data_IF_471363690106
#
_entry.id   IF_471363690106
#
_cell.length_a   1.000
_cell.length_b   1.000
_cell.length_c   1.000
_cell.angle_alpha   90.00
_cell.angle_beta   90.00
_cell.angle_gamma   90.00
#
_symmetry.space_group_name_H-M   'P 1'
#
loop_
_entity.id
_entity.type
_entity.pdbx_description
1 polymer ?
#
# COMPACT_ATOMS: atom_id res chain seq x y z
N UNK A 1 -7.73 2.21 39.39
CA UNK A 1 -8.02 0.95 39.15
C UNK A 1 -7.04 0.61 37.81
N UNK A 2 -6.22 0.00 37.95
CA UNK A 2 -5.00 -0.53 37.06
C UNK A 2 -6.30 -1.03 36.00
N UNK A 3 -6.98 -0.75 34.84
CA UNK A 3 -7.55 -2.14 34.09
C UNK A 3 -7.04 -2.55 33.55
N UNK A 4 -6.77 -3.83 33.86
CA UNK A 4 -6.01 -5.03 33.25
C UNK A 4 -6.66 -5.28 32.31
N UNK A 5 -6.13 -4.72 30.85
CA UNK A 5 -6.45 -5.32 29.69
C UNK A 5 -5.97 -6.39 29.55
N UNK A 6 -6.27 -7.58 29.41
CA UNK A 6 -6.54 -8.90 28.72
C UNK A 6 -5.50 -9.14 27.43
N UNK A 7 -4.07 -9.06 27.81
CA UNK A 7 -2.72 -9.35 26.18
C UNK A 7 -3.36 -10.62 26.07
N UNK A 8 -4.32 -10.84 24.51
CA UNK A 8 -3.96 -12.14 24.20
C UNK A 8 -2.57 -12.34 23.61
N UNK A 9 -2.22 -13.23 24.55
CA UNK A 9 -0.55 -14.20 24.04
C UNK A 9 -1.15 -14.36 22.72
N UNK A 10 0.16 -14.33 21.88
CA UNK A 10 0.41 -14.18 20.58
C UNK A 10 0.69 -15.92 20.48
N UNK A 11 0.56 -16.54 19.71
CA UNK A 11 0.32 -18.03 19.17
C UNK A 11 -0.02 -17.76 17.42
N UNK A 12 0.24 -18.95 17.04
CA UNK A 12 0.15 -19.86 15.81
C UNK A 12 -1.09 -19.35 15.01
N UNK A 13 -2.43 -19.01 15.95
CA UNK A 13 -3.18 -19.34 15.46
C UNK A 13 -4.36 -17.85 15.52
N UNK A 14 -3.47 -17.13 16.48
CA UNK A 14 -4.41 -15.86 16.47
C UNK A 14 -3.42 -14.63 15.99
N UNK A 15 -2.71 -14.95 15.11
CA UNK A 15 -1.94 -13.75 14.50
C UNK A 15 -2.58 -12.27 14.42
N UNK A 16 -3.68 -12.47 13.41
CA UNK A 16 -4.87 -11.90 12.50
C UNK A 16 -5.42 -11.03 13.88
N UNK A 17 -5.73 -11.52 15.18
CA UNK A 17 -6.55 -11.03 16.41
C UNK A 17 -5.62 -9.80 16.79
N UNK A 18 -4.19 -10.66 17.19
CA UNK A 18 -3.24 -10.54 17.98
C UNK A 18 -2.45 -8.81 17.18
N UNK A 19 -2.21 -9.08 16.01
CA UNK A 19 -2.01 -8.04 14.96
C UNK A 19 -2.20 -7.16 14.96
N UNK A 20 -4.08 -7.23 15.15
CA UNK A 20 -4.70 -5.74 15.07
C UNK A 20 -4.91 -4.67 16.50
N UNK A 21 -4.70 -5.62 17.74
CA UNK A 21 -4.39 -5.21 19.04
C UNK A 21 -3.37 -4.61 19.31
N UNK A 22 -1.66 -4.97 18.66
CA UNK A 22 -0.69 -4.60 18.67
C UNK A 22 -0.73 -3.28 17.94
N UNK A 23 -1.28 -2.99 16.73
CA UNK A 23 -1.30 -1.94 15.96
C UNK A 23 -2.41 -0.81 16.39
N UNK A 24 -3.52 -1.43 17.03
CA UNK A 24 -3.90 -0.11 17.68
C UNK A 24 -3.33 0.46 19.08
N UNK A 25 -3.08 -0.77 20.06
CA UNK A 25 -1.79 -0.15 21.16
C UNK A 25 -1.08 0.89 20.39
N UNK A 26 0.12 0.28 19.42
CA UNK A 26 1.09 1.43 19.02
C UNK A 26 0.18 2.73 18.03
N UNK A 27 -0.96 2.48 17.88
CA UNK A 27 -1.34 4.22 17.48
C UNK A 27 -1.62 4.44 18.55
N UNK A 28 -2.29 4.31 19.67
CA UNK A 28 -2.41 4.90 20.49
C UNK A 28 -1.14 5.21 21.95
N UNK A 29 -0.25 4.68 21.60
CA UNK A 29 1.26 5.38 21.93
C UNK A 29 2.00 5.93 20.73
N UNK A 30 1.59 6.55 20.45
CA UNK A 30 2.47 6.80 18.84
C UNK A 30 3.69 6.29 19.05
N UNK A 31 3.63 4.98 18.60
CA UNK A 31 4.41 4.24 17.99
C UNK A 31 4.21 3.19 17.02
N UNK A 32 3.35 3.71 16.43
CA UNK A 32 3.31 3.46 15.24
C UNK A 32 4.36 3.51 13.61
N UNK A 33 5.17 4.42 13.69
CA UNK A 33 5.82 4.75 13.13
C UNK A 33 7.35 3.72 12.80
N UNK A 34 7.44 3.39 14.10
CA UNK A 34 8.62 2.79 14.51
C UNK A 34 8.44 1.35 13.95
N UNK A 35 7.77 0.61 13.58
CA UNK A 35 6.70 -0.35 12.86
C UNK A 35 6.95 -0.64 11.85
N UNK A 36 6.71 0.72 10.72
CA UNK A 36 6.41 0.38 9.54
C UNK A 36 7.76 1.14 8.96
N UNK A 37 8.09 2.14 9.43
CA UNK A 37 9.54 2.94 8.99
C UNK A 37 10.94 2.34 9.73
N UNK A 38 11.49 2.45 8.49
CA UNK A 38 13.25 2.52 9.04
C UNK A 38 13.71 3.58 9.79
N UNK A 39 14.88 3.59 10.85
CA UNK A 39 15.31 4.70 11.61
C UNK A 39 15.51 5.82 10.75
N UNK A 40 15.42 7.33 10.70
CA UNK A 40 15.76 8.03 10.52
C UNK A 40 17.19 8.70 10.22
N UNK A 41 17.58 8.92 8.56
CA UNK A 41 19.28 8.96 8.38
C UNK A 41 19.52 10.34 9.04
N UNK A 42 19.49 11.27 10.12
CA UNK A 42 19.66 12.52 10.31
C UNK A 42 21.17 12.28 11.38
N UNK A 43 21.65 13.75 11.44
CA UNK A 43 22.71 13.86 12.36
C UNK A 43 21.95 14.14 13.40
N UNK A 44 20.64 15.38 13.35
CA UNK A 44 20.34 15.01 14.90
C UNK A 44 20.31 14.31 15.86
N UNK A 45 21.02 14.70 16.91
CA UNK A 45 21.32 13.54 18.19
C UNK A 45 19.83 13.13 18.88
N UNK A 46 18.72 14.61 19.15
CA UNK A 46 17.82 14.20 19.87
C UNK A 46 16.49 13.88 19.04
N UNK A 47 16.33 13.72 17.46
CA UNK A 47 15.26 13.18 16.80
C UNK A 47 15.63 11.44 16.75
N UNK A 48 17.40 10.95 16.48
CA UNK A 48 17.34 9.73 16.52
C UNK A 48 17.77 8.93 17.96
N UNK A 49 17.95 9.92 19.23
CA UNK A 49 17.52 9.79 20.13
C UNK A 49 15.66 8.84 20.52
N UNK A 50 15.17 10.17 20.65
CA UNK A 50 13.37 9.83 20.35
C UNK A 50 12.97 8.77 19.66
N UNK A 51 13.50 8.37 18.17
CA UNK A 51 13.30 7.36 17.68
C UNK A 51 14.06 6.10 18.08
N UNK A 52 15.02 5.79 19.02
CA UNK A 52 15.58 4.79 19.75
C UNK A 52 14.81 4.38 20.65
N UNK A 53 13.91 5.82 21.82
CA UNK A 53 12.95 5.31 22.37
C UNK A 53 12.01 4.77 22.27
N UNK A 54 10.87 5.46 20.92
CA UNK A 54 9.92 4.71 20.42
C UNK A 54 9.83 3.56 20.24
N UNK A 55 11.08 2.98 19.10
CA UNK A 55 11.13 1.60 19.02
C UNK A 55 11.35 0.52 20.40
N UNK A 56 12.36 0.55 21.10
CA UNK A 56 12.83 0.28 21.78
C UNK A 56 11.37 -0.11 22.98
N UNK A 57 10.42 0.82 23.47
CA UNK A 57 9.09 0.80 23.55
C UNK A 57 8.54 -0.34 22.65
N UNK A 58 8.22 0.01 21.74
CA UNK A 58 7.32 -1.31 20.49
C UNK A 58 7.76 -2.19 20.94
N UNK A 59 9.24 -2.91 20.48
CA UNK A 59 9.79 -3.75 20.52
C UNK A 59 9.22 -4.60 21.87
N UNK A 60 9.52 -3.39 22.64
CA UNK A 60 9.35 -3.99 24.50
C UNK A 60 7.78 -4.49 24.56
N UNK A 61 7.27 -3.99 23.88
CA UNK A 61 5.35 -4.30 23.91
C UNK A 61 5.04 -5.64 23.16
N UNK A 62 5.80 -5.69 21.77
CA UNK A 62 5.81 -6.59 20.81
C UNK A 62 6.16 -8.48 21.70
N UNK A 63 7.44 -8.46 22.10
CA UNK A 63 8.02 -9.11 23.12
C UNK A 63 7.41 -9.68 24.38
N UNK A 64 6.18 -8.56 25.46
CA UNK A 64 5.91 -9.31 25.91
C UNK A 64 4.31 -9.51 25.73
N UNK A 65 3.70 -9.36 24.51
CA UNK A 65 2.84 -9.99 23.89
C UNK A 65 2.92 -11.60 23.50
N UNK A 66 4.06 -12.09 23.29
CA UNK A 66 4.52 -13.19 22.61
C UNK A 66 4.07 -14.33 23.30
N UNK A 67 4.20 -15.45 22.83
CA UNK A 67 4.16 -16.79 24.04
C UNK A 67 5.37 -17.33 23.47
N UNK A 68 5.98 -18.57 24.35
CA UNK A 68 7.17 -18.76 24.48
C UNK A 68 7.34 -19.17 22.85
N UNK A 69 6.50 -20.05 22.44
CA UNK A 69 6.83 -20.36 20.86
C UNK A 69 7.28 -19.31 20.02
N UNK A 70 6.21 -18.03 19.65
CA UNK A 70 6.85 -16.87 19.14
C UNK A 70 7.41 -15.77 19.35
N UNK A 71 7.69 -15.95 20.50
CA UNK A 71 8.95 -14.90 21.26
C UNK A 71 10.13 -15.92 20.88
N UNK A 72 10.46 -16.72 20.51
CA UNK A 72 12.01 -17.52 20.09
C UNK A 72 11.83 -17.00 18.57
N UNK A 73 10.90 -16.84 17.96
CA UNK A 73 10.99 -16.52 16.48
C UNK A 73 11.83 -14.77 16.79
N UNK A 74 11.52 -14.09 17.52
CA UNK A 74 11.84 -12.88 17.13
C UNK A 74 12.59 -12.71 18.60
N UNK A 75 13.42 -13.31 19.50
CA UNK A 75 14.90 -13.19 20.22
C UNK A 75 15.75 -12.73 19.91
N UNK A 76 16.31 -12.74 18.25
CA UNK A 76 17.04 -12.03 17.96
C UNK A 76 17.05 -10.59 17.07
N UNK A 77 15.41 -10.52 17.12
CA UNK A 77 15.35 -9.03 16.54
C UNK A 77 15.90 -7.94 17.45
N UNK A 78 16.47 -6.89 16.77
CA UNK A 78 17.10 -5.31 17.52
C UNK A 78 15.76 -4.46 17.56
N UNK A 79 15.01 -4.36 16.09
CA UNK A 79 14.21 -3.32 16.27
C UNK A 79 13.03 -4.14 16.24
N UNK A 80 11.85 -2.63 16.71
CA UNK A 80 10.43 -3.33 16.76
C UNK A 80 9.97 -3.86 15.17
N UNK A 81 10.03 -3.51 14.61
CA UNK A 81 9.96 -3.18 12.48
C UNK A 81 10.33 -4.79 12.59
N UNK A 82 11.87 -5.36 12.76
CA UNK A 82 12.15 -6.82 12.44
C UNK A 82 11.73 -7.63 13.01
N UNK A 83 11.32 -7.58 14.54
CA UNK A 83 10.00 -8.53 15.27
C UNK A 83 8.61 -8.78 14.38
N UNK A 84 8.28 -7.44 14.12
CA UNK A 84 6.78 -7.62 13.63
C UNK A 84 6.85 -8.18 12.30
N UNK A 85 7.73 -7.72 11.15
CA UNK A 85 8.20 -8.38 10.11
C UNK A 85 8.57 -10.21 10.28
N UNK A 86 9.41 -10.33 10.71
CA UNK A 86 9.23 -11.83 11.46
C UNK A 86 8.03 -12.80 11.92
N UNK A 87 7.52 -11.81 12.55
CA UNK A 87 6.16 -12.80 13.04
C UNK A 87 5.39 -12.86 11.84
N UNK A 88 5.09 -12.04 11.31
CA UNK A 88 4.07 -11.63 9.99
C UNK A 88 4.70 -12.66 9.26
N UNK A 89 5.92 -13.22 8.42
CA UNK A 89 6.37 -14.09 7.79
C UNK A 89 6.36 -15.59 8.58
N UNK A 90 6.46 -15.54 9.43
CA UNK A 90 5.95 -16.92 9.92
C UNK A 90 4.88 -17.16 10.34
N UNK A 91 4.22 -16.47 10.76
CA UNK A 91 2.55 -16.73 11.50
C UNK A 91 1.41 -16.54 10.50
N UNK A 92 1.72 -15.96 9.48
CA UNK A 92 0.28 -15.59 8.00
C UNK A 92 0.67 -16.20 6.67
N UNK A 93 1.08 -17.39 6.59
CA UNK A 93 1.84 -18.52 5.95
C UNK A 93 0.26 -19.59 6.81
N UNK A 94 -0.09 -19.65 5.14
CA UNK A 94 -1.49 -20.69 5.49
C UNK A 94 -1.07 -21.82 5.32
N UNK A 95 -1.14 -22.07 6.65
CA UNK A 95 -1.27 -24.12 7.44
C UNK A 95 -1.96 -24.69 6.33
N UNK A 96 -0.72 -25.76 5.32
CA UNK A 96 -0.98 -26.38 4.35
C UNK A 96 -0.90 -27.56 5.83
N UNK A 97 -1.74 -28.88 5.68
CA UNK A 97 -2.09 -29.72 6.64
C UNK A 97 -0.80 -30.88 5.82
N UNK A 98 0.09 -30.86 6.93
CA UNK A 98 1.02 -32.33 6.98
C UNK A 98 0.06 -33.62 6.83
N UNK A 99 0.22 -33.73 5.71
CA UNK A 99 -0.29 -35.43 5.65
C UNK A 99 0.76 -36.18 4.62
N UNK A 100 1.11 -37.39 5.18
CA UNK A 100 1.83 -38.16 4.71
C UNK A 100 1.82 -38.86 3.12
N UNK A 101 2.75 -38.82 2.51
CA UNK A 101 2.58 -40.36 1.70
C UNK A 101 1.76 -40.61 0.82
N UNK A 102 1.93 -40.14 -0.95
CA UNK A 102 1.66 -41.13 -1.77
C UNK A 102 2.17 -40.38 -3.47
N UNK A 103 3.26 -40.67 -3.77
CA UNK A 103 3.34 -41.11 -5.69
C UNK A 103 4.97 -41.33 -5.75
N UNK A 104 5.75 -42.41 -5.64
CA UNK A 104 6.79 -42.49 -6.23
C UNK A 104 6.45 -42.84 -7.44
N UNK A 105 7.38 -42.06 -8.46
CA UNK A 105 7.68 -42.99 -9.88
C UNK A 105 9.15 -43.02 -10.16
N UNK A 106 9.31 -44.47 -11.05
CA UNK A 106 10.89 -44.65 -11.10
C UNK A 106 11.59 -44.36 -12.24
N UNK A 107 12.21 -43.39 -11.81
CA UNK A 107 13.43 -42.49 -12.66
C UNK A 107 14.67 -42.31 -12.25
N UNK A 108 14.51 -42.48 -11.26
CA UNK A 108 16.22 -42.31 -10.41
C UNK A 108 16.91 -43.88 -10.26
N UNK A 109 16.90 -44.80 -10.58
CA UNK A 109 17.03 -45.86 -10.11
C UNK A 109 18.49 -46.27 -11.17
N UNK A 110 18.72 -46.19 -12.25
CA UNK A 110 19.84 -46.88 -13.10
C UNK A 110 20.07 -45.51 -14.49
N UNK A 111 21.45 -45.06 -14.27
CA UNK A 111 22.48 -44.80 -15.48
C UNK A 111 23.11 -45.85 -16.09
N UNK A 112 23.72 -46.03 -17.34
CA UNK A 112 24.81 -45.98 -17.61
C UNK A 112 25.51 -45.66 -19.09
N UNK A 113 26.80 -45.73 -19.69
CA UNK A 113 27.44 -44.39 -19.60
C UNK A 113 28.46 -44.33 -21.06
N UNK A 114 29.02 -43.14 -21.06
CA UNK A 114 30.08 -42.67 -21.58
C UNK A 114 30.79 -43.58 -23.07
N UNK A 115 31.31 -42.10 -23.66
CA UNK A 115 32.10 -42.63 -24.66
C UNK A 115 33.13 -41.26 -24.34
N UNK A 116 34.45 -41.34 -24.55
CA UNK A 116 35.49 -40.16 -24.41
C UNK A 116 36.45 -39.93 -25.78
N UNK A 117 36.55 -38.47 -25.41
CA UNK A 117 37.64 -38.26 -26.69
C UNK A 117 37.87 -36.72 -26.47
N UNK A 118 38.83 -36.00 -25.34
CA UNK A 118 39.53 -35.78 -25.88
C UNK A 118 39.89 -34.05 -26.91
N UNK A 119 40.29 -33.38 -25.65
CA UNK A 119 41.10 -31.30 -25.86
C UNK A 119 41.06 -30.85 -26.49
N UNK A 120 40.75 -29.42 -25.45
CA UNK A 120 40.42 -27.96 -26.20
C UNK A 120 41.80 -27.27 -26.73
N UNK A 121 41.68 -25.83 -26.83
CA UNK A 121 40.79 -24.60 -26.49
C UNK A 121 40.91 -23.94 -27.71
N UNK A 122 39.83 -23.19 -28.34
CA UNK A 122 40.02 -22.16 -28.77
C UNK A 122 38.71 -21.46 -28.74
N UNK A 123 38.68 -19.81 -27.70
CA UNK A 123 38.05 -19.17 -27.18
C UNK A 123 37.20 -18.34 -28.92
N UNK A 124 35.60 -19.10 -28.47
CA UNK A 124 35.05 -18.13 -29.36
C UNK A 124 33.97 -17.79 -28.23
N UNK A 125 34.18 -15.93 -28.49
CA UNK A 125 33.00 -15.61 -28.22
C UNK A 125 31.57 -16.36 -28.26
N UNK A 126 30.88 -16.40 -26.97
CA UNK A 126 29.54 -16.99 -27.15
C UNK A 126 28.84 -15.65 -27.79
N UNK A 127 28.61 -15.79 -28.93
CA UNK A 127 26.72 -14.91 -29.62
C UNK A 127 26.28 -15.44 -28.29
N UNK A 128 25.40 -14.17 -27.65
CA UNK A 128 24.27 -14.69 -26.83
C UNK A 128 23.45 -14.85 -27.55
N UNK A 129 22.70 -15.87 -27.68
CA UNK A 129 21.26 -15.54 -28.49
C UNK A 129 20.43 -14.78 -27.97
N UNK A 130 20.07 -13.97 -28.90
CA UNK A 130 19.26 -12.57 -29.10
C UNK A 130 17.74 -13.33 -28.39
N UNK A 131 17.46 -14.01 -26.96
CA UNK A 131 16.41 -13.76 -26.88
C UNK A 131 15.73 -12.61 -26.68
N UNK A 132 13.96 -12.44 -27.12
CA UNK A 132 13.71 -11.67 -26.90
C UNK A 132 13.53 -11.40 -25.51
N UNK A 133 13.26 -10.00 -25.07
CA UNK A 133 13.46 -9.53 -23.88
C UNK A 133 11.97 -9.58 -23.23
N UNK A 134 11.71 -9.97 -21.77
CA UNK A 134 10.91 -10.19 -20.98
C UNK A 134 9.80 -8.73 -20.99
N UNK A 135 8.90 -9.10 -20.62
CA UNK A 135 7.99 -7.81 -20.03
C UNK A 135 8.21 -7.19 -19.22
N UNK A 136 8.78 -7.74 -18.44
CA UNK A 136 9.35 -7.31 -16.87
C UNK A 136 10.54 -6.27 -17.51
N UNK A 137 11.27 -7.35 -17.99
CA UNK A 137 12.72 -6.36 -18.55
C UNK A 137 12.48 -4.83 -19.46
N UNK A 138 11.46 -5.00 -20.74
CA UNK A 138 11.14 -4.03 -21.30
C UNK A 138 10.42 -2.91 -19.87
N UNK A 139 9.54 -2.99 -19.55
CA UNK A 139 9.11 -2.64 -18.02
C UNK A 139 10.42 -1.76 -17.38
N UNK A 140 11.51 -2.68 -16.81
CA UNK A 140 12.64 -1.87 -16.12
C UNK A 140 13.35 -1.27 -16.77
N UNK A 141 13.11 -1.17 -17.94
CA UNK A 141 14.04 -0.18 -19.20
C UNK A 141 14.08 0.89 -19.64
N UNK A 142 12.26 1.14 -19.28
CA UNK A 142 11.58 2.32 -19.88
C UNK A 142 11.32 2.25 -20.92
N UNK A 143 11.00 1.03 -21.71
CA UNK A 143 10.92 0.72 -23.55
C UNK A 143 9.39 0.88 -23.68
N UNK A 144 9.18 1.88 -23.11
CA UNK A 144 7.06 2.13 -23.25
C UNK A 144 6.55 1.45 -24.43
N UNK A 145 7.28 1.79 -25.94
CA UNK A 145 6.87 1.38 -27.14
C UNK A 145 6.70 -0.48 -27.18
N UNK A 146 7.68 -1.28 -26.56
CA UNK A 146 7.54 -2.66 -26.36
C UNK A 146 6.40 -2.83 -25.60
N UNK A 147 6.73 -2.26 -24.00
CA UNK A 147 5.38 -2.56 -23.29
C UNK A 147 4.30 -2.62 -23.84
N UNK A 148 3.60 -1.42 -24.73
CA UNK A 148 2.44 -1.28 -25.51
C UNK A 148 2.20 -2.48 -26.21
N UNK A 149 3.11 -3.21 -26.99
CA UNK A 149 2.95 -3.52 -28.18
C UNK A 149 2.96 -4.97 -27.12
N UNK A 150 3.49 -5.45 -26.03
CA UNK A 150 2.93 -6.48 -25.46
C UNK A 150 1.64 -6.84 -25.22
N UNK A 151 1.44 -5.65 -24.19
CA UNK A 151 -0.38 -5.51 -23.76
C UNK A 151 -1.29 -5.67 -24.92
N UNK A 152 -0.99 -5.29 -26.42
CA UNK A 152 -1.65 -5.06 -27.56
C UNK A 152 -1.82 -6.72 -27.67
N UNK A 153 -0.49 -7.37 -27.67
CA UNK A 153 -0.77 -9.03 -27.80
C UNK A 153 -1.26 -9.73 -26.86
N UNK A 154 -1.52 -9.54 -25.48
CA UNK A 154 -1.79 -9.96 -24.58
C UNK A 154 -2.36 -9.10 -23.26
N UNK A 155 -3.42 -8.58 -23.53
CA UNK A 155 -3.83 -8.38 -22.50
C UNK A 155 -3.33 -8.12 -20.71
N UNK A 156 -3.39 -9.73 -21.00
CA UNK A 156 -3.08 -9.98 -19.02
C UNK A 156 -1.53 -9.89 -18.78
N UNK A 157 -0.85 -9.14 -19.67
CA UNK A 157 0.70 -8.83 -19.11
C UNK A 157 0.37 -7.84 -18.21
N UNK A 158 -0.73 -7.00 -18.27
CA UNK A 158 -1.05 -5.87 -17.52
C UNK A 158 -1.65 -6.32 -15.80
N UNK A 159 -1.64 -7.43 -15.96
CA UNK A 159 -1.74 -8.19 -13.99
C UNK A 159 -0.42 -8.65 -13.84
N UNK A 160 0.52 -8.38 -14.49
CA UNK A 160 1.68 -8.84 -14.14
C UNK A 160 2.36 -8.05 -13.44
N UNK A 161 2.45 -8.52 -12.14
CA UNK A 161 3.16 -8.12 -10.61
C UNK A 161 4.85 -8.48 -10.73
N UNK A 162 5.12 -7.06 -10.67
CA UNK A 162 6.76 -6.58 -11.22
C UNK A 162 7.61 -6.84 -9.20
N UNK A 163 8.23 -7.33 -9.55
CA UNK A 163 9.18 -7.51 -7.99
C UNK A 163 9.80 -6.30 -8.04
N UNK A 164 10.74 -5.15 -8.58
CA UNK A 164 11.24 -4.09 -8.58
C UNK A 164 10.21 -2.85 -8.72
N UNK A 165 8.61 -3.63 -8.43
CA UNK A 165 7.91 -2.07 -7.98
C UNK A 165 7.15 -2.43 -6.97
N UNK A 166 7.99 -3.29 -5.96
CA UNK A 166 7.05 -4.02 -4.89
C UNK A 166 5.92 -4.58 -5.04
N UNK A 167 6.05 -5.57 -6.03
CA UNK A 167 5.01 -6.38 -6.65
C UNK A 167 3.86 -5.67 -7.66
N UNK A 168 3.86 -4.52 -7.25
CA UNK A 168 3.12 -3.79 -8.42
C UNK A 168 2.87 -3.92 -9.74
N UNK A 169 1.85 -3.49 -10.33
CA UNK A 169 2.25 -3.52 -11.72
C UNK A 169 2.78 -2.71 -12.81
N UNK A 170 2.08 -3.05 -13.96
CA UNK A 170 3.74 -1.86 -14.78
C UNK A 170 2.63 -0.68 -14.98
N UNK A 171 1.54 -0.37 -14.31
CA UNK A 171 0.77 1.08 -14.17
C UNK A 171 1.24 1.80 -12.67
N UNK A 172 1.71 0.69 -11.59
CA UNK A 172 2.46 1.37 -10.74
C UNK A 172 3.56 2.21 -11.40
N UNK A 173 4.54 1.56 -11.98
CA UNK A 173 5.79 1.65 -12.15
C UNK A 173 5.67 3.52 -13.01
N UNK A 174 4.50 3.12 -13.74
CA UNK A 174 4.36 4.53 -15.09
C UNK A 174 4.10 5.35 -14.12
N UNK A 175 3.74 5.54 -12.72
CA UNK A 175 3.09 6.33 -11.86
C UNK A 175 4.12 7.03 -11.13
N UNK A 176 4.77 5.98 -10.56
CA UNK A 176 6.12 6.45 -9.55
C UNK A 176 7.58 6.80 -9.97
N UNK A 177 7.58 6.78 -12.22
CA UNK A 177 8.21 7.38 -12.96
C UNK A 177 8.16 8.98 -13.73
N UNK A 178 6.55 8.83 -13.16
CA UNK A 178 6.06 10.35 -13.64
C UNK A 178 6.04 10.83 -15.01
N UNK A 179 5.47 9.28 -15.67
CA UNK A 179 5.46 9.08 -16.94
C UNK A 179 4.31 10.06 -17.44
N UNK A 180 4.50 10.56 -19.20
CA UNK A 180 3.69 11.61 -19.78
C UNK A 180 1.80 10.65 -19.60
N UNK A 181 0.94 12.06 -19.61
CA UNK A 181 -0.53 11.59 -19.49
C UNK A 181 -0.59 10.53 -20.56
N UNK A 182 0.11 10.76 -21.63
CA UNK A 182 -0.11 9.87 -23.08
C UNK A 182 0.25 8.37 -22.80
N UNK A 183 1.47 8.08 -22.07
CA UNK A 183 1.94 6.75 -21.72
C UNK A 183 0.97 6.44 -20.74
N UNK A 184 0.35 6.65 -19.91
CA UNK A 184 -0.28 6.15 -18.75
C UNK A 184 -1.84 5.74 -19.04
N UNK A 185 -2.54 6.60 -20.07
CA UNK A 185 -3.46 6.43 -20.66
C UNK A 185 -3.37 5.31 -21.79
N UNK A 186 -2.40 5.10 -22.81
CA UNK A 186 -2.09 4.18 -23.29
C UNK A 186 -1.93 2.84 -23.00
N UNK A 187 -1.69 2.92 -21.61
CA UNK A 187 -1.54 1.54 -20.60
C UNK A 187 -2.90 1.07 -19.91
N UNK A 188 -3.41 2.16 -20.01
CA UNK A 188 -5.21 2.12 -19.02
C UNK A 188 -5.76 1.63 -20.26
N UNK A 189 -5.63 2.13 -21.79
CA UNK A 189 -6.73 1.29 -22.90
C UNK A 189 -6.28 0.19 -23.47
N UNK A 190 -5.33 -0.46 -23.11
CA UNK A 190 -4.62 -1.61 -22.94
C UNK A 190 -4.95 -2.62 -22.08
N UNK A 191 -4.94 -2.15 -21.02
CA UNK A 191 -4.98 -3.60 -19.31
C UNK A 191 -7.19 -3.36 -19.57
N UNK A 192 -7.26 -4.68 -18.50
CA UNK A 192 -8.82 -4.89 -18.10
C UNK A 192 -9.22 -4.21 -17.19
N UNK A 193 -10.07 -4.18 -17.10
CA UNK A 193 -10.40 -3.11 -15.47
C UNK A 193 -10.39 -3.98 -14.29
N UNK A 194 -10.46 -5.45 -14.24
CA UNK A 194 -9.81 -6.04 -12.83
C UNK A 194 -8.34 -5.64 -13.02
N UNK A 195 -7.46 -5.15 -14.05
CA UNK A 195 -5.94 -4.92 -13.40
C UNK A 195 -5.80 -3.75 -12.86
N UNK A 196 -6.83 -2.84 -12.77
CA UNK A 196 -6.68 -1.57 -12.17
C UNK A 196 -6.40 -2.11 -10.70
N UNK A 197 -7.66 -2.69 -10.20
CA UNK A 197 -7.66 -3.48 -8.92
C UNK A 197 -6.01 -4.00 -8.10
N UNK A 198 -5.30 -4.24 -8.89
CA UNK A 198 -4.48 -4.92 -8.45
C UNK A 198 -2.92 -4.47 -7.29
N UNK A 199 -3.24 -4.39 -6.68
CA UNK A 199 -2.27 -3.99 -5.17
C UNK A 199 -0.56 -4.40 -5.32
N UNK A 200 -0.23 -3.33 -4.82
CA UNK A 200 1.33 -3.29 -4.08
C UNK A 200 2.00 -3.97 -2.96
N UNK A 201 2.76 -4.37 -2.57
CA UNK A 201 3.30 -5.20 -1.52
C UNK A 201 2.71 -4.19 -0.29
N UNK A 202 2.11 -3.00 -0.51
CA UNK A 202 1.83 -1.68 0.81
C UNK A 202 0.49 -1.86 0.92
N UNK A 203 -0.15 -3.05 -0.57
CA UNK A 203 -1.81 -3.36 -0.66
C UNK A 203 -2.04 -1.66 -1.16
N UNK A 204 -1.42 -1.25 -2.32
CA UNK A 204 -1.99 0.07 -2.49
C UNK A 204 -2.22 -0.46 -4.36
N UNK A 205 -3.14 0.45 -4.73
CA UNK A 205 -3.15 -0.06 -6.11
C UNK A 205 -2.57 1.53 -7.18
N UNK A 206 -2.39 1.86 -8.39
CA UNK A 206 -1.86 2.50 -8.93
C UNK A 206 -2.68 3.86 -8.84
N UNK A 207 -4.32 3.92 -8.65
CA UNK A 207 -4.59 4.79 -8.12
C UNK A 207 -4.28 5.84 -7.01
N UNK A 208 -4.30 4.96 -5.89
CA UNK A 208 -3.98 5.38 -4.43
C UNK A 208 -2.42 5.93 -4.73
N UNK A 209 -1.34 5.80 -5.37
CA UNK A 209 0.13 5.91 -5.99
C UNK A 209 -0.27 7.59 -6.57
N UNK A 210 -1.34 7.43 -7.93
CA UNK A 210 -1.38 8.79 -8.46
C UNK A 210 -2.37 9.93 -7.30
N UNK A 211 -2.95 9.43 -6.67
CA UNK A 211 -3.44 10.71 -5.86
C UNK A 211 -2.32 10.83 -4.39
N UNK A 212 -1.70 10.18 -4.16
CA UNK A 212 -0.92 10.81 -3.17
C UNK A 212 0.29 11.56 -3.34
N UNK A 213 0.65 11.54 -5.10
CA UNK A 213 2.12 11.38 -5.43
C UNK A 213 1.72 12.62 -6.67
N UNK A 214 0.91 12.78 -7.33
CA UNK A 214 0.53 13.72 -8.24
C UNK A 214 -0.99 14.09 -8.77
N UNK A 215 -1.41 14.80 -7.19
CA UNK A 215 -2.95 15.49 -7.03
C UNK A 215 -3.05 16.22 -8.40
N UNK A 216 -2.54 16.61 -9.23
CA UNK A 216 -2.83 17.96 -10.26
C UNK A 216 -3.17 16.76 -11.53
N UNK A 217 -2.51 15.25 -11.30
CA UNK A 217 -2.99 14.57 -12.79
C UNK A 217 -4.80 14.12 -12.19
N UNK A 218 -5.67 15.07 -12.04
CA UNK A 218 -6.83 14.19 -11.35
C UNK A 218 -7.64 13.78 -12.82
N UNK A 219 -7.36 14.01 -14.10
CA UNK A 219 -7.88 13.83 -15.40
C UNK A 219 -7.88 11.93 -15.38
N UNK A 220 -6.99 11.61 -15.02
CA UNK A 220 -5.91 10.46 -15.10
C UNK A 220 -6.62 9.46 -14.11
N UNK A 221 -7.19 10.11 -12.59
CA UNK A 221 -7.72 8.99 -11.49
C UNK A 221 -9.17 9.65 -12.38
N UNK A 222 -9.59 10.21 -12.80
CA UNK A 222 -11.21 10.32 -13.41
C UNK A 222 -11.44 9.36 -14.42
N UNK A 223 -10.37 9.00 -15.59
CA UNK A 223 -10.67 8.27 -16.83
C UNK A 223 -10.28 6.44 -15.75
N UNK A 224 -9.42 6.39 -14.31
CA UNK A 224 -9.44 5.18 -13.93
C UNK A 224 -10.27 4.72 -13.06
N UNK A 225 -11.31 5.56 -12.56
CA UNK A 225 -12.67 5.07 -11.74
C UNK A 225 -13.76 5.21 -12.90
N UNK A 226 -13.69 5.72 -14.03
CA UNK A 226 -14.91 5.81 -15.14
C UNK A 226 -14.52 4.30 -15.66
N UNK A 227 -13.41 3.73 -15.72
CA UNK A 227 -12.96 2.59 -15.98
C UNK A 227 -13.04 1.24 -15.53
N UNK A 228 -12.90 1.70 -14.00
CA UNK A 228 -13.42 0.14 -13.41
C UNK A 228 -13.98 1.06 -12.19
N UNK A 229 -15.95 0.28 -12.17
CA UNK A 229 -16.69 1.65 -11.32
C UNK A 229 -16.17 0.80 -9.58
N UNK A 230 -15.43 0.00 -9.36
CA UNK A 230 -15.30 -1.14 -7.86
C UNK A 230 -14.66 0.14 -7.31
N UNK A 231 -13.77 0.98 -7.65
CA UNK A 231 -13.53 1.68 -6.83
C UNK A 231 -14.54 3.06 -6.37
N UNK A 232 -15.39 3.27 -6.74
CA UNK A 232 -16.74 3.73 -5.96
C UNK A 232 -18.04 3.00 -5.34
N UNK A 233 -17.95 1.71 -6.10
CA UNK A 233 -19.19 0.78 -5.26
C UNK A 233 -18.89 0.10 -4.34
N UNK A 234 -17.68 -0.58 -4.59
CA UNK A 234 -17.47 -1.98 -4.04
C UNK A 234 -15.80 -0.98 -3.37
N UNK A 235 -15.63 -0.29 -2.03
CA UNK A 235 -14.74 -0.05 -1.26
C UNK A 235 -14.93 -0.97 0.01
N UNK A 236 -14.49 -2.48 -0.20
CA UNK A 236 -14.27 -3.41 0.72
C UNK A 236 -13.28 -3.17 1.62
N UNK A 237 -12.92 -3.70 3.05
CA UNK A 237 -12.11 -3.27 4.05
C UNK A 237 -10.52 -3.35 4.02
N UNK A 238 -9.90 -3.63 2.84
CA UNK A 238 -8.63 -3.42 2.47
C UNK A 238 -8.21 -1.23 2.38
N UNK A 239 -8.87 -1.07 2.58
CA UNK A 239 -8.96 0.83 2.22
C UNK A 239 -9.29 1.64 3.51
N UNK A 240 -8.61 2.01 4.52
CA UNK A 240 -9.50 2.07 5.64
C UNK A 240 -10.02 4.01 5.24
N UNK A 241 -9.63 4.49 3.96
CA UNK A 241 -9.91 5.96 3.99
C UNK A 241 -10.60 6.25 2.15
N UNK A 242 -11.73 6.76 1.94
CA UNK A 242 -12.14 6.40 0.54
C UNK A 242 -11.48 7.35 -0.27
N UNK A 243 -10.62 7.60 -1.65
CA UNK A 243 -10.45 7.91 -2.07
C UNK A 243 -10.07 9.80 -2.35
N UNK A 244 -12.12 10.11 -1.93
CA UNK A 244 -12.30 11.73 -2.14
C UNK A 244 -11.84 12.31 -1.07
N UNK A 245 -11.71 11.84 0.11
CA UNK A 245 -11.22 11.93 1.30
C UNK A 245 -9.62 11.89 1.34
N UNK A 246 -8.83 11.16 1.13
CA UNK A 246 -7.61 11.45 0.61
C UNK A 246 -7.01 12.17 0.10
N UNK A 247 -7.69 12.35 -1.56
CA UNK A 247 -7.86 13.43 -2.01
C UNK A 247 -7.62 14.86 -1.58
N UNK A 248 -8.48 15.22 -0.95
CA UNK A 248 -8.94 15.95 -0.14
C UNK A 248 -8.10 16.65 1.20
N UNK A 249 -7.27 15.50 1.51
CA UNK A 249 -6.02 15.59 2.70
C UNK A 249 -4.72 16.64 1.69
N UNK A 250 -4.71 16.52 0.58
CA UNK A 250 -3.55 16.84 -0.02
C UNK A 250 -3.44 17.90 -0.33
N UNK A 251 -2.41 18.88 -0.86
CA UNK A 251 -1.91 20.21 -0.28
C UNK A 251 -2.64 20.88 -1.64
N UNK A 252 -3.03 20.01 -3.35
CA UNK A 252 -2.83 20.26 -4.61
C UNK A 252 -3.79 19.79 -4.96
N UNK A 253 -4.67 18.76 -3.77
CA UNK A 253 -6.16 17.84 -4.03
C UNK A 253 -7.10 18.10 -4.31
N UNK A 254 -7.91 19.82 -4.55
CA UNK A 254 -9.01 20.12 -4.43
C UNK A 254 -9.65 19.74 -5.76
N UNK A 255 -9.24 19.67 -7.04
CA UNK A 255 -9.36 19.34 -8.27
C UNK A 255 -9.73 17.52 -8.35
N UNK A 256 -8.87 17.21 -7.44
CA UNK A 256 -8.79 15.83 -7.69
C UNK A 256 -10.09 15.15 -6.74
N UNK A 257 -9.90 15.55 -5.08
CA UNK A 257 -11.18 15.53 -4.56
C UNK A 257 -12.46 15.64 -5.04
N UNK A 258 -12.65 16.82 -5.90
CA UNK A 258 -13.95 17.02 -6.66
C UNK A 258 -14.29 16.06 -8.02
N UNK A 259 -13.46 15.93 -8.37
CA UNK A 259 -13.60 14.97 -9.33
C UNK A 259 -14.12 13.65 -8.81
N UNK A 260 -13.13 13.08 -7.97
CA UNK A 260 -13.75 11.39 -7.25
C UNK A 260 -14.69 12.07 -6.23
N UNK A 261 -15.53 13.35 -5.99
CA UNK A 261 -16.65 12.94 -5.38
C UNK A 261 -17.66 13.10 -6.38
N UNK A 262 -17.86 13.45 -7.85
CA UNK A 262 -18.61 13.61 -8.98
C UNK A 262 -18.99 12.02 -8.88
N UNK A 263 -17.71 11.49 -9.19
CA UNK A 263 -18.20 9.55 -9.07
C UNK A 263 -18.35 8.99 -7.79
N UNK A 264 -18.15 9.35 -6.90
CA UNK A 264 -18.86 8.91 -6.33
C UNK A 264 -20.71 9.05 -5.54
N UNK A 265 -21.14 7.89 -5.58
CA UNK A 265 -22.31 7.83 -5.10
C UNK A 265 -22.50 8.35 -3.34
N UNK A 266 -23.60 8.60 -3.14
CA UNK A 266 -23.97 9.27 -1.80
C UNK A 266 -23.85 8.32 -1.04
N UNK A 267 -24.70 7.06 -1.29
CA UNK A 267 -24.17 5.94 -0.60
C UNK A 267 -23.25 5.22 -0.27
N UNK A 268 -22.18 5.18 -0.94
CA UNK A 268 -21.12 4.96 -0.79
C UNK A 268 -19.93 5.46 0.06
N UNK A 269 -20.39 6.94 0.73
CA UNK A 269 -19.80 7.52 1.73
C UNK A 269 -20.43 7.04 2.94
N UNK A 270 -19.53 6.92 4.18
CA UNK A 270 -20.12 6.78 5.31
C UNK A 270 -20.23 8.49 6.50
N UNK A 271 -20.86 8.04 6.84
CA UNK A 271 -20.91 9.42 8.16
C UNK A 271 -19.76 9.86 8.46
N UNK A 272 -18.96 9.26 8.54
CA UNK A 272 -17.48 9.73 9.60
C UNK A 272 -16.35 10.02 8.41
N UNK A 273 -16.41 9.91 6.85
CA UNK A 273 -16.03 10.63 6.05
C UNK A 273 -16.58 11.46 5.28
N UNK A 274 -18.29 11.42 5.30
CA UNK A 274 -18.80 12.85 4.87
C UNK A 274 -18.09 14.00 5.86
N UNK A 275 -18.21 13.71 6.95
CA UNK A 275 -18.21 14.23 8.16
C UNK A 275 -16.44 15.20 7.88
N UNK A 276 -15.65 14.14 8.11
CA UNK A 276 -14.15 14.86 7.31
C UNK A 276 -14.09 15.30 6.33
N UNK A 277 -14.75 15.20 5.21
CA UNK A 277 -14.66 16.11 4.16
C UNK A 277 -15.28 17.76 4.36
N UNK A 278 -15.99 18.18 5.52
CA UNK A 278 -16.28 19.25 5.65
C UNK A 278 -15.56 19.53 6.65
N UNK A 279 -15.11 19.06 7.84
CA UNK A 279 -13.50 19.30 8.13
C UNK A 279 -12.30 19.89 7.66
N UNK A 280 -12.45 18.91 6.47
CA UNK A 280 -11.46 19.70 5.85
C UNK A 280 -11.21 20.73 4.74
N UNK A 281 -12.68 20.95 4.39
CA UNK A 281 -12.74 21.95 3.95
C UNK A 281 -12.82 22.86 4.09
N UNK A 282 -13.43 23.17 5.51
CA UNK A 282 -12.93 23.81 6.71
C UNK A 282 -11.51 24.49 6.12
N UNK A 283 -10.86 23.44 7.19
CA UNK A 283 -9.07 23.78 7.41
C UNK A 283 -8.03 23.77 6.16
N UNK A 284 -9.01 23.33 5.06
CA UNK A 284 -7.90 23.74 3.92
C UNK A 284 -8.39 24.97 3.14
N UNK A 285 -9.97 25.52 3.67
CA UNK A 285 -10.78 26.70 2.80
C UNK A 285 -10.98 25.97 1.12
N UNK A 286 -11.97 24.74 1.17
CA UNK A 286 -12.41 24.40 -0.20
C UNK A 286 -13.62 24.13 0.00
N UNK A 287 -14.29 24.88 -0.47
CA UNK A 287 -15.74 25.39 0.21
C UNK A 287 -16.63 24.20 -0.32
N UNK A 288 -16.17 23.62 -1.84
CA UNK A 288 -17.08 22.91 -2.76
C UNK A 288 -18.02 21.57 -2.26
N UNK A 289 -17.13 20.69 -1.99
CA UNK A 289 -17.79 19.64 -1.20
C UNK A 289 -18.35 19.60 0.10
N UNK A 290 -18.00 20.54 0.85
CA UNK A 290 -18.16 20.44 2.14
C UNK A 290 -20.03 21.21 2.29
N UNK A 291 -19.74 22.51 0.86
CA UNK A 291 -21.25 23.17 1.18
C UNK A 291 -22.18 21.97 0.32
N UNK A 292 -21.56 21.43 -0.44
CA UNK A 292 -22.62 20.44 -0.95
C UNK A 292 -23.12 19.31 -0.21
N UNK A 293 -22.26 18.86 0.86
CA UNK A 293 -22.74 18.18 1.71
C UNK A 293 -23.74 19.00 3.02
N UNK A 294 -23.17 20.07 3.03
CA UNK A 294 -24.18 20.32 4.80
C UNK A 294 -25.54 21.17 4.11
N UNK A 295 -25.68 21.35 2.53
CA UNK A 295 -26.90 21.20 2.04
C UNK A 295 -27.62 20.27 1.77
N UNK A 296 -26.97 19.26 1.54
CA UNK A 296 -28.01 18.10 1.49
C UNK A 296 -28.24 16.97 2.86
N UNK A 297 -26.87 17.49 3.75
CA UNK A 297 -27.30 16.09 4.69
C UNK A 297 -26.57 17.68 6.07
N UNK A 298 -27.57 18.64 6.40
CA UNK A 298 -26.95 19.61 7.74
C UNK A 298 -26.79 19.08 8.68
N UNK A 299 -27.08 17.64 9.16
CA UNK A 299 -26.68 17.03 10.49
C UNK A 299 -25.53 16.74 10.40
N UNK A 300 -24.87 16.86 9.10
CA UNK A 300 -23.16 16.34 9.34
C UNK A 300 -22.21 17.11 9.47
N UNK A 301 -22.50 18.03 9.70
CA UNK A 301 -21.77 19.20 10.35
C UNK A 301 -21.43 19.21 11.86
N UNK A 302 -22.59 18.25 12.59
CA UNK A 302 -22.96 18.15 14.35
C UNK A 302 -22.15 16.31 14.18
N UNK A 303 -21.63 15.78 13.28
CA UNK A 303 -21.36 14.32 13.36
C UNK A 303 -19.46 14.22 13.76
N UNK A 304 -19.37 13.34 14.29
CA UNK A 304 -18.05 13.39 14.60
C UNK A 304 -17.57 12.50 13.14
N UNK A 305 -15.99 12.41 12.83
CA UNK A 305 -15.45 12.50 11.76
C UNK A 305 -14.42 11.32 12.25
N UNK A 306 -14.17 10.67 11.41
CA UNK A 306 -13.04 9.78 11.64
C UNK A 306 -11.70 10.00 12.28
N UNK A 307 -11.56 11.51 12.60
CA UNK A 307 -10.44 11.55 13.60
C UNK A 307 -10.89 11.81 15.00
N UNK A 308 -11.99 11.87 14.93
CA UNK A 308 -12.90 12.42 16.53
C UNK A 308 -13.23 13.63 16.38
N UNK A 309 -13.19 14.32 15.12
CA UNK A 309 -13.19 15.99 15.10
C UNK A 309 -14.88 15.97 14.77
N UNK A 310 -15.29 16.93 15.23
CA UNK A 310 -16.41 17.80 14.77
C UNK A 310 -16.58 19.09 13.78
N UNK A 311 -16.91 18.86 12.79
CA UNK A 311 -16.60 20.25 12.01
C UNK A 311 -16.88 21.41 12.32
N UNK A 312 -18.26 21.69 13.16
CA UNK A 312 -18.72 22.85 13.48
C UNK A 312 -17.72 23.23 14.28
N UNK A 313 -17.21 22.77 15.27
CA UNK A 313 -15.86 22.68 15.83
C UNK A 313 -14.74 23.13 15.84
N UNK A 314 -14.60 22.74 14.30
CA UNK A 314 -13.30 22.86 13.63
C UNK A 314 -13.30 24.62 12.97
N UNK A 315 -14.61 25.50 12.62
CA UNK A 315 -14.83 26.18 12.55
C UNK A 315 -14.21 27.13 13.89
N UNK A 316 -14.14 27.37 15.00
CA UNK A 316 -14.26 27.65 15.95
C UNK A 316 -13.08 27.90 16.47
N UNK A 317 -11.93 27.19 15.89
CA UNK A 317 -10.80 27.04 16.33
C UNK A 317 -9.95 28.12 15.36
N UNK A 318 -9.82 29.04 16.35
CA UNK A 318 -8.48 30.11 14.97
C UNK A 318 -7.51 29.40 14.06
N UNK A 319 -7.22 29.50 13.29
CA UNK A 319 -6.68 28.78 12.20
C UNK A 319 -5.18 29.17 12.81
N UNK A 320 -3.92 28.53 13.22
CA UNK A 320 -2.69 29.46 13.40
C UNK A 320 -2.08 29.64 12.04
N UNK A 321 -2.03 30.87 12.13
CA UNK A 321 -1.18 31.77 11.01
C UNK A 321 -0.19 31.18 10.62
N UNK A 322 0.51 29.77 10.89
CA UNK A 322 1.53 29.30 10.54
C UNK A 322 1.62 28.88 8.93
N UNK A 323 0.87 28.70 7.99
CA UNK A 323 0.41 27.95 6.91
C UNK A 323 0.47 28.97 5.39
N UNK A 324 0.87 30.56 6.37
CA UNK A 324 0.50 31.60 5.21
C UNK A 324 2.03 31.88 4.99
N UNK A 325 3.05 31.62 5.34
CA UNK A 325 4.47 31.71 4.70
C UNK A 325 4.53 30.51 3.72
N UNK A 326 4.31 31.03 2.50
CA UNK A 326 4.77 30.68 1.31
C UNK A 326 3.81 31.11 0.30
N UNK A 327 3.56 32.29 -0.08
CA UNK A 327 3.10 33.11 -1.17
C UNK A 327 4.26 33.15 -2.03
#
# INVERSE_FOLDING_TARGET
>A
MATTVVHTVLNRKNYDDWSYQIETYMLAKDLLDVLHQVPPITENEEVSKAWKKKDAKALYAIWNSCGDDTYSLIKRATTAKQAWDALSDELKKPSEPSDENEKKSVLHAYPPPIDHGTTPPLARKSWTEDRDPTFAEYVKSDDWGNVINCLRKNSQAGSETLPFVRSGTVLHYAIQKNCSVRIIQQLMEKMEEEHLDITDDDGLTALHLLIRDYPERFEIAESMVKKNNRFVTNSPPLFLVPFVVEAQEKPNGEMMARSLYSLTPAEALEVPYAARLITLGFNFNRPDIALDLIQHYPKLVMAIDCNGNIPLVTLAIPIPLIYLIHL
#
